data_IF_137927333703
#
_entry.id   IF_137927333703
#
_cell.length_a   1.000
_cell.length_b   1.000
_cell.length_c   1.000
_cell.angle_alpha   90.00
_cell.angle_beta   90.00
_cell.angle_gamma   90.00
#
_symmetry.space_group_name_H-M   'P 1'
#
loop_
_entity.id
_entity.type
_entity.pdbx_description
1 polymer ?
#
# COMPACT_ATOMS: atom_id res chain seq x y z
N UNK A 1 -76.95 -51.10 -39.65
CA UNK A 1 -76.33 -50.17 -38.71
C UNK A 1 -75.31 -50.94 -38.05
N UNK A 2 -75.51 -52.24 -37.80
CA UNK A 2 -74.31 -52.71 -36.50
C UNK A 2 -73.34 -52.59 -37.20
N UNK A 3 -72.47 -52.70 -38.66
CA UNK A 3 -71.10 -52.50 -38.80
C UNK A 3 -70.98 -50.59 -39.03
N UNK A 4 -71.76 -50.35 -38.85
CA UNK A 4 -71.39 -48.68 -38.86
C UNK A 4 -70.87 -47.94 -37.52
N UNK A 5 -71.69 -48.83 -36.14
CA UNK A 5 -71.86 -48.80 -34.87
C UNK A 5 -70.06 -48.78 -35.14
N UNK A 6 -69.78 -50.07 -35.02
CA UNK A 6 -68.64 -51.19 -34.71
C UNK A 6 -67.32 -50.45 -35.34
N UNK A 7 -67.50 -49.65 -36.98
CA UNK A 7 -66.44 -48.69 -36.92
C UNK A 7 -66.09 -47.21 -36.15
N UNK A 8 -67.22 -46.71 -35.86
CA UNK A 8 -67.26 -45.88 -34.88
C UNK A 8 -66.39 -46.10 -33.57
N UNK A 9 -67.32 -47.04 -33.03
CA UNK A 9 -66.36 -47.51 -31.77
C UNK A 9 -64.98 -47.82 -31.95
N UNK A 10 -64.59 -48.23 -33.08
CA UNK A 10 -62.62 -48.48 -33.35
C UNK A 10 -62.26 -47.16 -33.33
N UNK A 11 -62.90 -46.29 -33.58
CA UNK A 11 -62.12 -45.10 -34.12
C UNK A 11 -62.25 -43.71 -32.73
N UNK A 12 -63.43 -44.21 -32.21
CA UNK A 12 -63.56 -43.87 -30.76
C UNK A 12 -62.76 -44.27 -29.66
N UNK A 13 -61.87 -45.71 -29.81
CA UNK A 13 -61.01 -45.99 -29.37
C UNK A 13 -59.56 -45.69 -29.40
N UNK A 14 -59.16 -45.86 -30.99
CA UNK A 14 -58.00 -45.29 -31.46
C UNK A 14 -57.82 -43.43 -30.75
N UNK A 15 -59.29 -42.95 -31.08
CA UNK A 15 -59.06 -42.01 -30.63
C UNK A 15 -58.33 -41.14 -29.07
N UNK A 16 -59.48 -42.05 -28.57
CA UNK A 16 -59.40 -41.98 -26.92
C UNK A 16 -57.37 -43.00 -26.39
N UNK A 17 -56.79 -43.20 -27.31
CA UNK A 17 -55.99 -44.20 -27.21
C UNK A 17 -54.85 -43.11 -27.55
N UNK A 18 -54.93 -42.13 -28.81
CA UNK A 18 -53.64 -41.22 -29.10
C UNK A 18 -54.34 -39.76 -28.11
N UNK A 19 -55.11 -39.69 -27.35
CA UNK A 19 -55.26 -38.47 -26.69
C UNK A 19 -55.26 -38.92 -25.23
N UNK A 20 -55.18 -40.10 -24.75
CA UNK A 20 -54.29 -40.98 -23.58
C UNK A 20 -52.48 -40.72 -23.92
N UNK A 21 -51.95 -41.13 -24.88
CA UNK A 21 -50.77 -41.02 -25.28
C UNK A 21 -49.93 -39.66 -25.41
N UNK A 22 -51.07 -38.54 -25.82
CA UNK A 22 -50.11 -36.89 -25.78
C UNK A 22 -50.76 -36.59 -24.49
N UNK A 23 -51.65 -37.07 -23.77
CA UNK A 23 -51.79 -36.60 -22.22
C UNK A 23 -50.71 -37.03 -21.66
N UNK A 24 -50.66 -38.42 -21.48
CA UNK A 24 -48.82 -39.35 -21.00
C UNK A 24 -47.51 -38.76 -21.21
N UNK A 25 -47.51 -38.18 -22.56
CA UNK A 25 -46.77 -37.15 -23.36
C UNK A 25 -46.55 -35.91 -22.31
N UNK A 26 -47.27 -35.03 -22.09
CA UNK A 26 -47.15 -34.22 -21.60
C UNK A 26 -46.77 -33.94 -20.05
N UNK A 27 -47.66 -34.87 -19.63
CA UNK A 27 -47.73 -35.20 -18.06
C UNK A 27 -46.21 -35.60 -17.49
N UNK A 28 -45.09 -36.55 -18.58
CA UNK A 28 -43.94 -37.10 -18.47
C UNK A 28 -43.16 -35.50 -18.66
N UNK A 29 -43.58 -34.85 -19.91
CA UNK A 29 -42.57 -33.43 -19.46
C UNK A 29 -42.70 -32.36 -18.25
N UNK A 30 -43.76 -32.43 -18.19
CA UNK A 30 -44.18 -31.54 -17.45
C UNK A 30 -43.47 -32.12 -15.72
N UNK A 31 -43.59 -33.53 -15.30
CA UNK A 31 -42.89 -34.03 -14.33
C UNK A 31 -41.36 -33.89 -14.27
N UNK A 32 -40.79 -34.22 -15.91
CA UNK A 32 -39.42 -33.69 -16.06
C UNK A 32 -38.92 -32.40 -15.56
N UNK A 33 -40.08 -31.59 -15.92
CA UNK A 33 -40.03 -30.11 -15.98
C UNK A 33 -39.86 -29.51 -15.04
N UNK A 34 -40.52 -30.24 -13.84
CA UNK A 34 -40.56 -29.82 -12.48
C UNK A 34 -39.82 -30.18 -11.48
N UNK A 35 -38.91 -31.69 -12.03
CA UNK A 35 -37.61 -32.23 -11.19
C UNK A 35 -36.76 -31.79 -11.68
N UNK A 36 -36.12 -30.59 -12.98
CA UNK A 36 -35.23 -30.02 -13.25
C UNK A 36 -35.43 -28.44 -12.40
N UNK A 37 -37.04 -28.07 -12.25
CA UNK A 37 -37.32 -26.88 -11.56
C UNK A 37 -36.30 -27.35 -9.98
N UNK A 38 -36.99 -27.89 -9.51
CA UNK A 38 -36.63 -28.45 -8.30
C UNK A 38 -34.60 -28.40 -7.67
N UNK A 39 -34.18 -29.27 -8.84
CA UNK A 39 -32.97 -29.49 -9.10
C UNK A 39 -32.37 -27.97 -9.24
N UNK A 40 -32.63 -26.93 -9.64
CA UNK A 40 -32.46 -26.00 -9.87
C UNK A 40 -32.72 -25.03 -8.75
N UNK A 41 -33.66 -24.94 -8.52
CA UNK A 41 -33.88 -24.42 -6.79
C UNK A 41 -33.29 -24.56 -5.44
N UNK A 42 -33.00 -25.79 -5.76
CA UNK A 42 -31.67 -26.77 -4.63
C UNK A 42 -30.42 -25.98 -4.81
N UNK A 43 -30.19 -26.10 -6.12
CA UNK A 43 -28.56 -25.82 -6.60
C UNK A 43 -28.48 -23.85 -6.36
N UNK A 44 -29.70 -23.34 -6.54
CA UNK A 44 -29.73 -21.65 -6.69
C UNK A 44 -29.83 -21.14 -4.71
N UNK A 45 -30.67 -22.11 -3.94
CA UNK A 45 -30.51 -22.04 -2.43
C UNK A 45 -28.88 -22.47 -2.07
N UNK A 46 -28.00 -23.04 -2.55
CA UNK A 46 -26.85 -23.51 -2.18
C UNK A 46 -25.86 -22.54 -2.33
N UNK A 47 -25.80 -22.05 -4.04
CA UNK A 47 -25.62 -20.92 -4.38
C UNK A 47 -25.73 -19.59 -3.28
N UNK A 48 -26.75 -19.62 -3.07
CA UNK A 48 -27.07 -17.99 -2.31
C UNK A 48 -26.41 -17.70 -1.26
N UNK A 49 -26.91 -19.31 -0.30
CA UNK A 49 -26.00 -19.55 1.04
C UNK A 49 -24.52 -19.33 0.92
N UNK A 50 -23.94 -19.88 0.40
CA UNK A 50 -22.50 -19.74 -0.13
C UNK A 50 -22.03 -18.35 -0.53
N UNK A 51 -22.96 -17.36 -1.62
CA UNK A 51 -22.32 -16.49 -1.44
C UNK A 51 -22.76 -14.95 -0.04
N UNK A 52 -23.70 -15.67 0.32
CA UNK A 52 -24.00 -15.10 1.46
C UNK A 52 -23.04 -14.83 2.96
N UNK A 53 -22.26 -16.41 2.77
CA UNK A 53 -21.00 -16.75 3.35
C UNK A 53 -19.44 -15.81 2.94
N UNK A 54 -19.70 -15.80 1.71
CA UNK A 54 -18.65 -15.05 0.87
C UNK A 54 -19.08 -13.80 1.38
N UNK A 55 -20.06 -12.69 1.15
CA UNK A 55 -20.24 -11.72 1.07
C UNK A 55 -19.81 -11.44 2.70
N UNK A 56 -20.50 -11.79 4.22
CA UNK A 56 -19.83 -11.56 5.53
C UNK A 56 -18.26 -11.83 5.62
N UNK A 57 -17.83 -13.30 4.80
CA UNK A 57 -16.23 -12.35 4.97
C UNK A 57 -15.72 -11.64 4.43
N UNK A 58 -16.11 -11.04 3.31
CA UNK A 58 -16.00 -9.80 2.72
C UNK A 58 -16.11 -8.61 3.24
N UNK A 59 -17.11 -8.62 4.42
CA UNK A 59 -17.62 -7.50 5.62
C UNK A 59 -16.50 -7.40 6.38
N UNK A 60 -16.06 -8.52 6.83
CA UNK A 60 -15.00 -8.75 7.93
C UNK A 60 -13.83 -8.23 7.58
N UNK A 61 -13.51 -8.59 6.06
CA UNK A 61 -12.22 -8.49 5.66
C UNK A 61 -11.83 -6.59 5.46
N UNK A 62 -13.23 -6.17 4.97
CA UNK A 62 -13.13 -4.75 5.21
C UNK A 62 -13.02 -4.35 5.98
N UNK A 63 -13.57 -4.85 7.38
CA UNK A 63 -13.55 -4.25 8.47
C UNK A 63 -12.12 -4.35 8.83
N UNK A 64 -11.43 -5.43 8.89
CA UNK A 64 -10.02 -5.37 9.19
C UNK A 64 -9.58 -4.18 8.44
N UNK A 65 -9.80 -4.35 7.14
CA UNK A 65 -8.70 -3.47 6.29
C UNK A 65 -9.15 -1.92 6.98
N UNK A 66 -9.98 -1.89 7.17
CA UNK A 66 -10.56 -0.49 7.35
C UNK A 66 -9.70 -0.04 9.01
N UNK A 67 -10.06 -0.96 10.18
CA UNK A 67 -8.80 -0.90 11.71
C UNK A 67 -7.84 -1.06 11.48
N UNK A 68 -7.35 -1.66 10.20
CA UNK A 68 -5.55 -1.34 9.57
C UNK A 68 -5.52 -0.08 9.18
N UNK A 69 -6.07 0.27 8.45
CA UNK A 69 -6.31 1.55 7.84
C UNK A 69 -5.64 2.52 8.84
N UNK A 70 -6.69 2.94 9.92
CA UNK A 70 -6.90 3.72 10.88
C UNK A 70 -5.58 4.04 11.97
N UNK A 71 -5.14 2.56 12.02
CA UNK A 71 -4.13 2.06 13.17
C UNK A 71 -2.86 2.61 12.27
N UNK A 72 -2.97 2.26 11.29
CA UNK A 72 -1.38 2.72 10.30
C UNK A 72 -1.54 4.15 9.98
N UNK A 73 -2.50 5.50 9.91
CA UNK A 73 -2.80 5.98 9.47
C UNK A 73 -1.93 7.51 10.99
N UNK A 74 -2.90 6.44 11.76
CA UNK A 74 -1.92 6.95 13.29
C UNK A 74 -0.31 6.57 13.62
N UNK A 75 -0.05 5.70 12.69
CA UNK A 75 1.31 5.68 13.15
C UNK A 75 1.86 6.17 11.49
N UNK A 76 1.59 6.38 10.91
CA UNK A 76 2.30 7.94 10.37
C UNK A 76 2.14 8.94 10.21
N UNK A 77 1.27 9.85 11.22
CA UNK A 77 1.05 11.01 12.16
C UNK A 77 2.18 11.03 12.85
N UNK A 78 2.22 9.41 13.88
CA UNK A 78 3.51 9.28 14.94
C UNK A 78 4.83 9.48 14.57
N UNK A 79 5.24 8.93 13.37
CA UNK A 79 6.42 8.76 12.27
C UNK A 79 6.62 10.35 12.00
N UNK A 80 5.92 10.86 11.35
CA UNK A 80 5.81 12.17 11.05
C UNK A 80 6.42 13.49 12.09
N UNK A 81 5.83 13.04 12.98
CA UNK A 81 5.93 13.86 14.65
C UNK A 81 7.55 13.57 15.34
N UNK A 82 7.54 12.26 14.99
CA UNK A 82 9.07 11.67 15.16
C UNK A 82 10.10 12.63 14.06
N UNK A 83 9.81 12.56 12.99
CA UNK A 83 10.36 13.36 11.77
C UNK A 83 10.64 14.96 12.21
N UNK A 84 9.79 15.52 12.77
CA UNK A 84 9.65 16.69 12.78
C UNK A 84 10.34 16.96 14.23
N UNK A 85 10.40 16.01 15.04
CA UNK A 85 11.36 16.02 16.42
C UNK A 85 12.72 16.23 16.61
N UNK A 86 13.18 15.12 15.70
CA UNK A 86 14.67 14.63 15.35
C UNK A 86 15.07 15.47 14.42
N UNK A 87 14.21 16.42 13.62
CA UNK A 87 15.09 17.41 12.98
C UNK A 87 14.88 19.01 14.03
N UNK A 88 14.41 19.08 14.87
CA UNK A 88 14.22 20.44 15.51
C UNK A 88 15.48 19.88 16.59
N UNK A 89 15.55 18.71 17.25
CA UNK A 89 17.01 17.81 18.09
C UNK A 89 18.42 17.94 17.41
N UNK A 90 18.19 17.89 16.01
CA UNK A 90 19.46 18.17 15.05
C UNK A 90 20.05 19.54 14.64
N UNK A 91 18.84 20.20 14.37
CA UNK A 91 19.30 21.53 14.03
C UNK A 91 19.85 22.32 16.00
N UNK A 92 19.05 22.23 17.07
CA UNK A 92 19.64 22.57 18.50
C UNK A 92 20.84 21.67 18.64
N UNK A 93 21.12 20.66 18.25
CA UNK A 93 23.16 20.08 17.83
C UNK A 93 23.79 20.74 17.11
N UNK A 94 22.88 21.17 16.03
CA UNK A 94 24.19 21.89 15.28
C UNK A 94 23.98 23.72 15.87
N UNK A 95 23.77 24.02 16.48
CA UNK A 95 23.65 25.54 16.90
C UNK A 95 24.51 24.89 18.17
N UNK A 96 24.40 23.87 19.23
CA UNK A 96 25.59 23.42 20.05
C UNK A 96 26.58 23.21 19.51
N UNK A 97 27.36 22.54 18.06
CA UNK A 97 28.32 22.93 17.48
C UNK A 97 28.83 23.91 17.07
N UNK A 98 28.47 24.99 16.18
CA UNK A 98 28.69 26.41 15.79
C UNK A 98 28.86 27.24 17.63
N UNK A 99 28.35 26.83 18.69
CA UNK A 99 28.85 27.81 19.34
C UNK A 99 30.11 27.01 20.13
N UNK A 100 30.16 26.15 19.96
CA UNK A 100 31.42 24.87 20.77
C UNK A 100 33.09 25.24 19.57
N UNK A 101 32.28 25.04 18.54
CA UNK A 101 33.74 25.79 17.45
C UNK A 101 34.08 27.18 17.88
N UNK A 102 33.29 28.27 18.26
CA UNK A 102 34.04 29.73 18.53
C UNK A 102 35.08 29.61 19.43
N UNK A 103 33.89 28.74 20.59
CA UNK A 103 35.13 28.75 21.73
C UNK A 103 36.52 27.80 21.65
N UNK A 104 36.56 27.19 20.67
CA UNK A 104 37.25 26.36 20.36
C UNK A 104 38.47 26.89 19.74
N UNK A 105 37.91 28.21 18.61
CA UNK A 105 38.30 28.84 17.85
C UNK A 105 39.50 30.34 18.47
N UNK A 106 38.34 30.67 20.02
CA UNK A 106 38.73 31.38 20.88
C UNK A 106 40.06 30.79 21.64
N UNK A 107 39.92 29.89 21.99
CA UNK A 107 40.72 29.33 23.15
C UNK A 107 41.93 28.89 22.40
N UNK A 108 41.98 28.30 21.43
CA UNK A 108 43.43 28.27 20.15
C UNK A 108 43.88 29.27 19.76
N UNK A 109 43.50 30.52 19.64
CA UNK A 109 43.61 31.86 19.57
C UNK A 109 44.40 32.37 20.53
N UNK A 110 44.13 32.02 21.60
CA UNK A 110 44.57 32.41 22.96
C UNK A 110 45.68 31.74 23.54
N UNK A 111 45.93 30.35 23.19
CA UNK A 111 47.34 29.56 23.37
C UNK A 111 48.00 30.08 22.44
N UNK A 112 47.58 30.48 21.09
CA UNK A 112 48.28 31.13 20.39
C UNK A 112 49.21 32.53 20.95
N UNK A 113 48.20 33.28 21.27
CA UNK A 113 49.11 34.29 22.07
C UNK A 113 49.63 34.20 22.72
N UNK A 114 49.69 33.25 23.61
CA UNK A 114 50.23 33.12 25.03
C UNK A 114 51.36 32.16 24.18
N UNK A 115 51.60 31.64 23.57
CA UNK A 115 52.89 31.07 22.86
C UNK A 115 53.53 32.10 22.38
N UNK A 116 52.91 32.90 21.92
CA UNK A 116 54.54 34.04 21.13
C UNK A 116 54.83 35.04 22.04
N UNK A 117 53.69 35.50 23.01
CA UNK A 117 54.71 35.99 23.97
C UNK A 117 55.73 35.41 24.92
N UNK A 118 55.60 33.87 25.11
CA UNK A 118 56.54 33.37 25.37
C UNK A 118 57.91 33.34 24.83
N UNK A 119 57.38 33.71 23.10
CA UNK A 119 58.82 33.30 22.52
C UNK A 119 59.21 34.73 22.21
N UNK A 120 58.39 35.83 22.69
CA UNK A 120 58.88 37.52 22.49
C UNK A 120 59.72 37.72 24.08
N UNK A 121 59.16 36.85 24.99
CA UNK A 121 60.32 37.12 26.01
C UNK A 121 61.59 36.32 26.13
N UNK A 122 62.92 36.72 25.31
CA UNK A 122 63.89 36.54 25.12
C UNK A 122 64.67 36.90 26.54
N UNK A 123 66.22 36.48 26.42
CA UNK A 123 66.74 35.99 27.63
C UNK A 123 66.67 37.20 28.66
N UNK A 124 66.24 38.20 28.73
CA UNK A 124 66.38 39.94 29.80
C UNK A 124 65.45 40.70 30.16
N UNK A 125 65.20 39.42 31.74
CA UNK A 125 64.13 39.86 32.09
C UNK A 125 64.67 39.52 33.90
N UNK A 126 64.53 40.81 33.96
CA UNK A 126 64.77 40.71 36.11
C UNK A 126 64.54 39.32 36.57
N UNK A 127 65.04 38.42 37.40
CA UNK A 127 64.86 37.33 37.81
C UNK A 127 64.15 36.73 38.88
N UNK A 128 63.59 38.03 39.75
CA UNK A 128 62.97 37.69 41.05
C UNK A 128 61.34 36.97 40.83
N UNK A 129 60.71 37.70 39.83
CA UNK A 129 59.11 37.24 39.90
C UNK A 129 58.82 36.44 38.45
N UNK A 130 59.95 36.14 37.61
CA UNK A 130 59.59 35.22 36.79
C UNK A 130 59.25 33.66 36.95
N UNK A 131 59.65 32.62 37.90
CA UNK A 131 59.31 31.60 38.43
C UNK A 131 57.61 31.43 38.20
N UNK A 132 57.29 32.47 39.03
CA UNK A 132 56.07 32.76 39.19
C UNK A 132 55.10 32.63 38.52
N UNK A 133 55.09 33.80 37.53
CA UNK A 133 54.81 34.40 36.98
C UNK A 133 54.49 33.19 35.37
N UNK A 134 55.86 32.11 35.52
CA UNK A 134 55.80 31.25 34.14
C UNK A 134 55.36 29.99 34.78
N UNK A 135 55.30 29.82 35.85
CA UNK A 135 54.38 28.33 36.48
C UNK A 135 52.88 28.72 36.17
N UNK A 136 52.46 29.63 36.68
CA UNK A 136 51.32 29.85 36.47
C UNK A 136 50.38 30.17 35.18
N UNK A 137 51.59 30.53 34.29
CA UNK A 137 51.20 30.64 33.05
C UNK A 137 51.37 29.43 32.27
N UNK A 138 51.71 28.33 32.64
CA UNK A 138 52.11 26.86 32.37
C UNK A 138 51.05 25.86 32.57
N UNK A 139 50.64 26.48 34.27
CA UNK A 139 49.21 26.04 34.63
C UNK A 139 48.34 26.43 33.56
N UNK A 140 48.15 27.76 33.53
CA UNK A 140 47.14 28.34 32.64
C UNK A 140 46.64 27.51 31.02
N UNK A 141 48.05 27.55 30.39
CA UNK A 141 48.16 26.88 29.20
C UNK A 141 47.85 25.37 29.37
N UNK A 142 48.14 24.94 30.43
CA UNK A 142 47.34 23.30 30.75
C UNK A 142 46.05 23.27 30.80
N UNK A 143 45.48 24.33 31.68
CA UNK A 143 44.42 24.05 31.66
C UNK A 143 43.52 24.45 30.45
N UNK A 144 43.88 25.21 29.47
CA UNK A 144 43.46 25.80 28.00
C UNK A 144 43.68 24.19 27.31
N UNK A 145 44.98 23.95 27.45
CA UNK A 145 44.57 22.45 26.32
C UNK A 145 43.82 21.94 26.80
N UNK A 146 43.39 21.27 28.11
CA UNK A 146 42.57 20.21 28.71
C UNK A 146 41.03 20.68 28.77
N UNK A 147 40.26 22.24 28.68
CA UNK A 147 39.68 22.40 28.18
C UNK A 147 39.22 22.53 26.61
N UNK A 148 40.38 22.49 25.46
CA UNK A 148 40.36 22.21 24.36
C UNK A 148 39.93 20.61 23.96
N UNK A 149 41.09 19.60 24.56
CA UNK A 149 40.43 18.39 24.70
C UNK A 149 38.98 18.29 25.18
N UNK A 150 38.63 18.42 26.12
CA UNK A 150 36.74 18.36 26.57
C UNK A 150 36.07 18.58 25.08
N UNK A 151 35.75 20.18 24.73
CA UNK A 151 35.34 21.02 23.85
C UNK A 151 35.49 20.23 22.89
N UNK A 152 36.34 19.84 22.11
CA UNK A 152 36.32 18.69 21.03
C UNK A 152 35.88 17.25 21.16
N UNK A 153 36.39 16.78 22.03
CA UNK A 153 35.77 15.46 22.41
C UNK A 153 34.22 15.73 22.50
N UNK A 154 33.52 16.66 23.42
CA UNK A 154 31.99 17.31 23.43
C UNK A 154 31.73 17.29 21.82
N UNK A 155 32.41 17.73 20.86
CA UNK A 155 31.76 18.55 19.36
C UNK A 155 31.67 17.04 18.68
N UNK A 156 32.79 16.31 19.08
CA UNK A 156 32.80 14.88 18.11
C UNK A 156 31.49 13.93 18.66
N UNK A 157 31.46 14.03 19.65
CA UNK A 157 30.12 13.72 20.23
C UNK A 157 28.51 14.01 19.79
N UNK A 158 28.73 15.34 19.88
CA UNK A 158 27.64 16.20 18.81
C UNK A 158 27.26 15.80 17.50
N UNK A 159 28.32 15.80 16.59
CA UNK A 159 28.81 15.68 15.12
C UNK A 159 27.73 13.73 15.27
N UNK A 160 28.27 13.16 15.98
CA UNK A 160 27.70 11.94 15.59
C UNK A 160 26.41 11.68 16.15
N UNK A 161 25.90 12.10 16.90
CA UNK A 161 24.37 12.59 17.17
C UNK A 161 23.62 13.09 15.85
N UNK A 162 24.03 14.17 16.06
CA UNK A 162 23.61 14.71 14.71
C UNK A 162 23.91 13.84 13.08
N UNK A 163 24.80 13.30 12.80
CA UNK A 163 24.84 12.16 11.79
C UNK A 163 23.64 10.99 12.31
N UNK A 164 23.76 10.82 13.36
CA UNK A 164 22.82 9.52 13.47
C UNK A 164 21.38 9.62 13.40
N UNK A 165 20.70 11.21 14.05
CA UNK A 165 19.23 12.06 13.68
C UNK A 165 19.00 11.77 11.87
N UNK A 166 20.16 12.59 11.17
CA UNK A 166 20.38 12.50 9.78
C UNK A 166 19.86 11.46 9.18
N UNK A 167 20.46 10.12 9.62
CA UNK A 167 19.98 9.29 9.52
C UNK A 167 18.67 8.21 9.38
N UNK A 168 18.19 8.39 10.79
CA UNK A 168 16.99 8.00 11.23
C UNK A 168 16.08 8.83 10.24
N UNK A 169 16.06 10.38 10.04
CA UNK A 169 15.04 11.16 9.35
C UNK A 169 15.07 10.44 7.76
N UNK A 170 15.93 9.97 7.21
CA UNK A 170 16.28 9.50 6.02
C UNK A 170 15.37 8.44 5.63
N UNK A 171 15.96 7.26 6.72
CA UNK A 171 14.80 6.30 6.81
C UNK A 171 13.42 6.15 7.61
N UNK A 172 12.96 6.66 8.12
CA UNK A 172 11.74 7.27 8.54
C UNK A 172 11.13 7.99 6.91
N UNK A 173 11.53 8.79 6.43
CA UNK A 173 11.46 9.83 5.06
C UNK A 173 10.49 8.81 4.52
N UNK A 174 11.88 7.62 3.82
CA UNK A 174 11.45 6.61 3.04
C UNK A 174 10.55 5.82 3.30
N UNK A 175 10.20 5.23 5.03
CA UNK A 175 9.23 4.46 4.74
C UNK A 175 7.95 5.06 5.05
N UNK A 176 7.88 6.62 5.02
CA UNK A 176 6.83 7.52 4.75
C UNK A 176 6.59 7.69 3.08
N UNK A 177 7.72 7.67 2.20
CA UNK A 177 7.50 7.85 0.94
C UNK A 177 6.85 6.29 0.28
N UNK A 178 7.30 5.29 1.02
CA UNK A 178 7.43 4.04 0.22
C UNK A 178 5.55 3.84 0.51
N UNK A 179 5.02 4.14 1.93
CA UNK A 179 4.06 3.68 2.42
C UNK A 179 2.99 5.00 1.57
N UNK A 180 3.22 6.30 1.58
CA UNK A 180 2.26 7.08 0.72
C UNK A 180 2.17 6.68 -0.96
N UNK A 181 3.43 6.12 -1.66
CA UNK A 181 3.12 5.44 -2.82
C UNK A 181 2.08 4.16 -3.16
N UNK A 182 2.35 3.12 -1.93
CA UNK A 182 1.36 2.28 -1.60
C UNK A 182 -0.16 2.76 -1.88
N UNK A 183 -0.43 3.39 -0.41
CA UNK A 183 -2.18 4.03 -0.48
C UNK A 183 -2.50 4.46 -1.42
N UNK A 184 -1.68 5.74 -2.66
CA UNK A 184 -1.86 6.00 -3.55
C UNK A 184 -2.14 5.08 -4.84
N UNK A 185 -1.13 4.21 -4.66
CA UNK A 185 -1.39 2.98 -5.51
C UNK A 185 -2.71 2.02 -5.50
N UNK A 186 -3.15 1.79 -4.05
CA UNK A 186 -4.19 0.81 -3.63
C UNK A 186 -5.36 1.40 -4.04
N UNK A 187 -5.70 2.68 -3.83
CA UNK A 187 -6.61 4.40 -4.72
C UNK A 187 -7.20 4.21 -5.85
N UNK A 188 -5.87 4.36 -6.87
CA UNK A 188 -5.81 4.15 -8.08
C UNK A 188 -6.91 3.02 -8.79
N UNK A 189 -7.58 3.51 -9.65
CA UNK A 189 -8.79 3.23 -10.77
C UNK A 189 -8.15 3.43 -12.01
N UNK A 190 -8.11 2.28 -12.60
CA UNK A 190 -8.19 2.00 -13.86
C UNK A 190 -9.78 2.13 -14.69
N UNK A 191 -9.94 2.29 -16.21
CA UNK A 191 -11.14 2.30 -17.01
C UNK A 191 -10.87 1.39 -18.19
N UNK A 192 -12.25 1.07 -18.20
CA UNK A 192 -12.01 -0.16 -19.35
C UNK A 192 -12.30 0.96 -20.71
N UNK A 193 -11.48 0.85 -21.69
CA UNK A 193 -12.01 2.11 -22.81
C UNK A 193 -12.60 1.31 -23.80
N UNK A 194 -12.05 -0.05 -24.20
CA UNK A 194 -12.81 -1.13 -25.11
C UNK A 194 -13.25 -2.29 -24.59
N UNK A 195 -13.81 -3.01 -24.92
CA UNK A 195 -13.82 -5.05 -24.66
C UNK A 195 -14.28 -5.47 -26.45
N UNK A 196 -14.05 -6.26 -26.73
CA UNK A 196 -14.30 -7.29 -27.68
C UNK A 196 -14.68 -8.90 -27.05
N UNK A 197 -16.00 -8.73 -26.83
CA UNK A 197 -16.83 -10.16 -26.53
C UNK A 197 -17.07 -10.88 -27.18
N UNK A 198 -16.26 -11.33 -28.39
CA UNK A 198 -16.07 -12.43 -29.56
C UNK A 198 -14.86 -13.17 -28.93
N UNK A 199 -13.51 -12.26 -28.76
CA UNK A 199 -12.63 -13.14 -28.38
C UNK A 199 -12.17 -12.87 -26.77
N UNK A 200 -13.06 -11.98 -26.05
CA UNK A 200 -12.54 -12.24 -24.67
C UNK A 200 -11.97 -11.11 -24.49
N UNK A 201 -11.58 -10.18 -24.72
CA UNK A 201 -10.15 -9.32 -24.05
C UNK A 201 -10.87 -7.61 -23.85
N UNK A 202 -10.27 -7.14 -23.05
CA UNK A 202 -10.51 -5.88 -22.69
C UNK A 202 -9.27 -4.84 -22.76
N UNK A 203 -9.22 -3.48 -22.95
CA UNK A 203 -8.45 -2.98 -22.95
C UNK A 203 -8.65 -1.39 -21.98
N UNK A 204 -7.84 -1.88 -20.71
CA UNK A 204 -7.93 -0.74 -19.96
C UNK A 204 -7.21 0.27 -19.76
N UNK A 205 -7.23 1.28 -19.38
CA UNK A 205 -6.68 2.76 -19.01
C UNK A 205 -5.94 2.73 -17.54
N UNK A 206 -5.02 2.85 -17.23
CA UNK A 206 -4.61 3.02 -15.47
C UNK A 206 -4.07 3.80 -15.44
N UNK A 207 -3.67 4.86 -14.45
CA UNK A 207 -3.02 5.77 -14.52
C UNK A 207 -1.70 5.05 -13.73
N UNK A 208 -0.30 6.34 -13.71
CA UNK A 208 0.16 6.12 -13.54
C UNK A 208 0.81 5.50 -11.98
N UNK A 209 -0.24 6.16 -11.37
CA UNK A 209 -0.14 5.44 -9.66
C UNK A 209 0.03 4.54 -9.14
N UNK A 210 -1.21 3.53 -10.43
CA UNK A 210 -1.51 1.85 -10.18
C UNK A 210 -0.58 1.21 -10.16
N UNK A 211 0.11 0.32 -9.44
CA UNK A 211 1.14 -0.28 -9.64
C UNK A 211 0.57 -1.52 -9.88
N UNK A 212 0.55 -1.96 -11.12
CA UNK A 212 0.54 -3.27 -12.14
C UNK A 212 1.42 -4.03 -12.51
N UNK A 213 1.42 -5.20 -12.72
CA UNK A 213 2.58 -6.24 -13.08
C UNK A 213 1.55 -7.54 -13.79
N UNK A 214 2.40 -7.99 -14.48
CA UNK A 214 2.09 -9.43 -15.36
C UNK A 214 1.26 -10.37 -14.61
N UNK A 215 1.62 -10.41 -13.37
CA UNK A 215 0.90 -11.63 -12.20
C UNK A 215 -0.21 -10.79 -11.40
N UNK A 216 -0.05 -9.49 -11.37
CA UNK A 216 -1.49 -8.61 -10.98
C UNK A 216 -2.78 -9.22 -11.59
N UNK A 217 -3.93 -9.87 -10.18
CA UNK A 217 -5.15 -9.74 -10.85
C UNK A 217 -6.26 -8.48 -10.58
N UNK A 218 -6.95 -7.90 -11.61
CA UNK A 218 -7.46 -7.39 -11.45
C UNK A 218 -9.05 -7.15 -11.50
N UNK A 219 -10.20 -6.20 -11.18
CA UNK A 219 -11.32 -6.86 -10.78
C UNK A 219 -12.21 -5.47 -11.86
N UNK A 220 -13.23 -6.04 -12.19
CA UNK A 220 -13.93 -4.98 -12.71
C UNK A 220 -15.09 -4.26 -11.69
N UNK A 221 -15.66 -3.38 -11.57
CA UNK A 221 -16.54 -3.07 -10.49
C UNK A 221 -17.33 -1.37 -11.84
N UNK A 222 -18.84 -1.28 -11.14
CA UNK A 222 -19.81 -0.72 -11.73
C UNK A 222 -20.55 -0.11 -10.17
N UNK A 223 -20.38 1.41 -10.20
CA UNK A 223 -20.30 2.06 -8.93
C UNK A 223 -19.56 0.61 -7.80
N UNK A 224 -20.55 0.18 -6.71
CA UNK A 224 -20.24 -0.24 -5.63
C UNK A 224 -20.47 -2.01 -5.84
N UNK A 225 -20.49 -2.34 -7.34
CA UNK A 225 -21.16 -3.59 -7.90
C UNK A 225 -19.95 -4.17 -7.91
N UNK A 226 -19.52 -5.65 -7.90
CA UNK A 226 -18.30 -6.27 -8.30
C UNK A 226 -18.98 -7.10 -9.78
N UNK A 227 -17.95 -6.60 -10.74
CA UNK A 227 -18.73 -7.42 -12.16
C UNK A 227 -17.78 -8.90 -12.71
N UNK A 228 -16.69 -8.84 -12.41
CA UNK A 228 -16.11 -10.25 -13.27
C UNK A 228 -14.26 -9.75 -12.54
N UNK A 229 -13.37 -10.51 -13.03
CA UNK A 229 -12.26 -10.66 -12.81
C UNK A 229 -11.38 -10.38 -13.81
N UNK A 230 -10.29 -9.39 -14.33
CA UNK A 230 -9.38 -9.34 -15.29
C UNK A 230 -8.21 -10.20 -15.49
N UNK A 231 -7.72 -10.82 -16.15
CA UNK A 231 -6.46 -11.34 -16.42
C UNK A 231 -5.09 -10.89 -17.26
N UNK A 232 -4.20 -10.59 -16.84
CA UNK A 232 -3.52 -9.11 -17.34
C UNK A 232 -2.97 -10.40 -18.46
N UNK A 233 -2.76 -10.14 -20.19
CA UNK A 233 -2.07 -10.69 -21.05
C UNK A 233 -0.65 -9.89 -21.61
N UNK A 234 -1.24 -8.58 -21.76
CA UNK A 234 0.32 -7.62 -21.94
C UNK A 234 0.45 -6.15 -21.27
N UNK A 235 1.00 -5.69 -20.91
CA UNK A 235 1.41 -4.31 -20.79
C UNK A 235 1.87 -3.33 -21.25
N UNK A 236 1.27 -2.32 -22.05
CA UNK A 236 1.79 -1.29 -22.93
C UNK A 236 1.64 0.17 -22.24
N UNK A 237 2.55 -0.07 -21.35
CA UNK A 237 2.32 1.82 -20.93
C UNK A 237 1.62 1.74 -20.19
N UNK A 238 0.47 2.57 -20.01
CA UNK A 238 -0.54 3.49 -19.37
C UNK A 238 -1.71 2.25 -19.90
N UNK A 239 -1.49 1.36 -21.15
CA UNK A 239 -2.99 0.46 -21.35
C UNK A 239 -2.43 -1.18 -21.21
N UNK A 240 -3.26 -1.40 -20.87
CA UNK A 240 -3.48 -3.07 -20.31
C UNK A 240 -4.33 -3.72 -21.39
N UNK A 241 -4.04 -4.77 -21.80
CA UNK A 241 -4.35 -5.70 -22.84
C UNK A 241 -4.75 -6.77 -21.52
N UNK A 242 -5.97 -7.36 -21.17
CA UNK A 242 -6.50 -8.07 -20.42
C UNK A 242 -7.64 -9.32 -20.68
N UNK A 243 -7.42 -10.42 -20.58
CA UNK A 243 -8.86 -11.35 -20.71
C UNK A 243 -9.87 -11.21 -19.43
N UNK A 244 -10.70 -11.12 -20.04
CA UNK A 244 -11.83 -11.39 -19.70
C UNK A 244 -12.58 -12.98 -18.94
N UNK A 245 -12.62 -13.03 -17.42
CA UNK A 245 -12.86 -13.93 -16.91
C UNK A 245 -14.52 -13.90 -16.56
N UNK A 246 -14.82 -14.77 -17.59
CA UNK A 246 -16.57 -15.08 -17.80
C UNK A 246 -16.87 -15.54 -16.97
N UNK A 247 -16.23 -16.81 -16.43
CA UNK A 247 -16.53 -17.84 -15.59
C UNK A 247 -16.46 -17.35 -13.77
N UNK A 248 -15.99 -15.74 -13.58
CA UNK A 248 -15.77 -15.18 -12.55
C UNK A 248 -16.80 -13.44 -12.11
N UNK A 249 -17.78 -13.58 -13.41
CA UNK A 249 -18.86 -12.63 -13.89
C UNK A 249 -20.22 -12.97 -13.15
N UNK A 250 -20.66 -11.87 -12.33
CA UNK A 250 -21.51 -11.81 -11.74
C UNK A 250 -22.78 -11.98 -12.43
N UNK A 251 -23.69 -13.06 -12.81
CA UNK A 251 -24.81 -13.30 -13.27
C UNK A 251 -25.64 -12.38 -13.87
N UNK A 252 -25.47 -12.30 -15.02
CA UNK A 252 -27.05 -11.20 -15.60
C UNK A 252 -25.81 -9.95 -16.10
N UNK A 253 -24.93 -9.36 -15.56
CA UNK A 253 -23.88 -8.20 -15.46
C UNK A 253 -22.76 -8.82 -16.87
N UNK A 254 -22.69 -7.72 -17.83
CA UNK A 254 -21.27 -7.48 -19.09
C UNK A 254 -20.21 -6.41 -18.58
N UNK A 255 -19.46 -6.99 -18.67
CA UNK A 255 -18.01 -5.89 -18.78
C UNK A 255 -18.21 -4.91 -20.07
N UNK A 256 -18.33 -3.99 -19.85
CA UNK A 256 -18.47 -2.46 -20.85
C UNK A 256 -17.23 -1.47 -20.87
N UNK A 257 -17.09 -0.98 -21.57
CA UNK A 257 -16.40 0.41 -22.00
C UNK A 257 -16.64 1.62 -20.81
N UNK A 258 -15.96 2.70 -20.17
CA UNK A 258 -16.26 3.00 -19.01
C UNK A 258 -16.44 2.38 -17.43
N UNK A 259 -16.55 0.88 -17.23
CA UNK A 259 -16.54 0.33 -16.45
C UNK A 259 -14.94 0.82 -15.29
N UNK A 260 -15.34 0.46 -14.08
CA UNK A 260 -13.73 0.40 -13.36
C UNK A 260 -13.21 -0.43 -13.11
N UNK A 261 -11.62 -0.45 -13.17
CA UNK A 261 -10.51 -1.41 -12.56
C UNK A 261 -10.22 -0.71 -11.51
N UNK A 262 -9.94 -2.53 -10.62
CA UNK A 262 -9.14 -2.09 -9.59
C UNK A 262 -8.14 -3.26 -9.28
N UNK A 263 -6.84 -3.51 -7.92
CA UNK A 263 -6.33 -4.37 -7.96
C UNK A 263 -6.84 -5.15 -7.23
N UNK A 264 -7.57 -6.42 -7.55
CA UNK A 264 -7.64 -7.60 -6.56
C UNK A 264 -7.67 -7.82 -5.43
N UNK A 265 -5.77 -7.56 -5.48
CA UNK A 265 -5.34 -7.50 -3.75
C UNK A 265 -4.69 -6.10 -3.66
N UNK A 266 -4.08 -5.60 -2.70
CA UNK A 266 -4.04 -4.37 -2.33
C UNK A 266 -2.72 -4.71 -2.40
N UNK A 267 -1.75 -3.38 -2.94
CA UNK A 267 0.05 -4.01 -2.74
C UNK A 267 0.32 -4.00 -1.32
N UNK A 268 1.06 -5.12 -0.95
CA UNK A 268 1.11 -4.95 0.67
C UNK A 268 2.89 -5.34 0.38
N UNK A 269 3.64 -4.75 1.33
CA UNK A 269 4.88 -5.78 1.64
C UNK A 269 4.94 -7.16 2.12
#
# INVERSE_FOLDING_TARGET
MKALLYVIAIAAIGAGGWFSYQTMEKFTKLKEDRLELDKNNENRKASIVDTKKEAKAMEAERDKAKAKLAETEADLENAESNVKLSKREAATWKSKIAEQDEKLDSVQKLITSIKKAFSELGPDVQLDQVPGLVKKLEDDLKEANRKLEELQSLTGAADKRVAANNAQIQELTDRITKRAKRIAGNSAEGTITAINHDWGFAIVNIPNNMPVNETSKLIIKRGASFIGNLKINAIEGARIVADVDYKSMTPGMVAQPGDVVVLAKPVTN
#
